data_IF_024129920336
#
_entry.id   IF_024129920336
#
_cell.length_a   1.000
_cell.length_b   1.000
_cell.length_c   1.000
_cell.angle_alpha   90.00
_cell.angle_beta   90.00
_cell.angle_gamma   90.00
#
_symmetry.space_group_name_H-M   'P 1'
#
loop_
_entity.id
_entity.type
_entity.pdbx_description
1 polymer ?
#
# COMPACT_ATOMS: atom_id res chain seq x y z
N UNK A 1 27.64 -18.25 -22.83
CA UNK A 1 28.13 -18.39 -24.16
C UNK A 1 26.93 -19.49 -24.81
N UNK A 2 26.38 -18.96 -26.10
CA UNK A 2 26.29 -17.96 -26.78
C UNK A 2 25.06 -17.19 -27.01
N UNK A 3 24.72 -15.75 -27.10
CA UNK A 3 24.65 -15.22 -27.98
C UNK A 3 23.53 -15.13 -29.58
N UNK A 4 22.76 -14.35 -29.80
CA UNK A 4 22.62 -13.42 -30.93
C UNK A 4 21.02 -13.21 -30.68
N UNK A 5 20.64 -12.09 -30.62
CA UNK A 5 20.84 -10.87 -31.55
C UNK A 5 19.75 -10.98 -33.11
N UNK A 6 19.12 -9.80 -33.32
CA UNK A 6 19.21 -9.50 -34.23
C UNK A 6 17.53 -8.19 -34.61
N UNK A 7 17.61 -7.24 -34.11
CA UNK A 7 17.35 -6.25 -35.33
C UNK A 7 17.27 -6.15 -36.38
N UNK A 8 16.18 -5.35 -36.66
CA UNK A 8 16.29 -4.39 -38.04
C UNK A 8 14.18 -3.91 -38.15
N UNK A 9 14.17 -2.56 -37.97
CA UNK A 9 14.09 -1.64 -39.41
C UNK A 9 13.92 -2.32 -40.73
N UNK A 10 12.83 -1.55 -41.49
CA UNK A 10 13.59 -0.54 -42.39
C UNK A 10 12.22 -0.29 -42.63
N UNK A 11 12.23 1.24 -42.90
CA UNK A 11 11.50 2.40 -43.72
C UNK A 11 11.08 2.52 -44.99
N UNK A 12 10.21 3.37 -45.98
CA UNK A 12 10.18 3.28 -47.06
C UNK A 12 9.67 3.07 -47.59
N UNK A 13 9.06 3.51 -48.81
CA UNK A 13 8.73 4.95 -49.53
C UNK A 13 7.71 4.99 -50.48
N UNK A 14 7.02 6.19 -50.47
CA UNK A 14 7.05 7.19 -51.47
C UNK A 14 7.07 6.34 -52.80
N UNK A 15 6.28 6.76 -53.70
CA UNK A 15 6.06 7.52 -54.82
C UNK A 15 5.37 7.76 -55.87
N UNK A 16 3.96 8.10 -56.19
CA UNK A 16 3.60 8.61 -57.59
C UNK A 16 3.45 8.08 -58.54
N UNK A 17 2.14 8.48 -59.17
CA UNK A 17 2.19 8.45 -60.94
C UNK A 17 0.66 9.09 -60.41
N UNK A 18 0.75 10.15 -61.14
CA UNK A 18 -0.24 11.40 -61.58
C UNK A 18 -0.09 10.76 -63.29
N UNK A 19 -1.08 11.17 -63.88
CA UNK A 19 -1.41 11.60 -65.17
C UNK A 19 -1.84 10.26 -66.06
N UNK A 20 -3.03 10.46 -66.65
CA UNK A 20 -3.76 11.28 -67.95
C UNK A 20 -5.22 11.15 -68.23
N UNK A 21 -5.54 12.33 -68.21
CA UNK A 21 -6.80 12.24 -68.92
C UNK A 21 -6.89 12.37 -70.06
N UNK A 22 -8.45 12.27 -69.95
CA UNK A 22 -9.21 12.65 -71.36
C UNK A 22 -10.14 11.63 -71.85
N UNK A 23 -11.28 12.54 -72.13
CA UNK A 23 -12.45 12.10 -73.29
C UNK A 23 -12.94 10.36 -73.09
N UNK A 24 -14.13 11.33 -72.68
CA UNK A 24 -15.18 10.64 -73.62
C UNK A 24 -16.46 11.32 -72.85
N UNK A 25 -17.01 12.82 -73.18
CA UNK A 25 -18.52 12.61 -73.08
C UNK A 25 -19.35 11.98 -73.94
N UNK A 26 -20.73 12.29 -72.97
CA UNK A 26 -22.00 12.14 -73.97
C UNK A 26 -22.20 10.32 -74.34
N UNK A 27 -23.27 10.02 -72.99
CA UNK A 27 -24.17 9.40 -73.44
C UNK A 27 -24.80 8.97 -71.75
N UNK A 28 -25.63 9.13 -71.03
CA UNK A 28 -26.30 8.89 -70.14
C UNK A 28 -27.29 9.40 -68.80
N UNK A 29 -27.83 10.88 -69.03
CA UNK A 29 -28.78 11.45 -68.51
C UNK A 29 -30.13 10.81 -68.20
N UNK A 30 -30.34 9.69 -68.26
CA UNK A 30 -31.93 9.01 -68.10
C UNK A 30 -31.47 8.13 -67.12
N UNK A 31 -30.30 7.47 -66.54
CA UNK A 31 -30.49 6.46 -65.36
C UNK A 31 -30.18 6.99 -63.74
N UNK A 32 -30.01 8.42 -64.06
CA UNK A 32 -29.64 8.44 -62.47
C UNK A 32 -30.64 9.11 -61.86
N UNK A 33 -32.01 9.04 -61.58
CA UNK A 33 -32.83 9.69 -60.65
C UNK A 33 -33.49 8.36 -59.96
N UNK A 34 -33.43 6.98 -60.16
CA UNK A 34 -34.04 6.11 -59.22
C UNK A 34 -33.02 5.66 -58.30
N UNK A 35 -31.13 5.54 -58.83
CA UNK A 35 -30.61 5.43 -57.26
C UNK A 35 -29.67 5.94 -56.29
N UNK A 36 -30.95 7.65 -56.28
CA UNK A 36 -29.80 8.14 -55.25
C UNK A 36 -31.21 8.30 -54.26
N UNK A 37 -32.58 7.60 -54.22
CA UNK A 37 -33.49 7.50 -53.01
C UNK A 37 -32.86 6.17 -52.08
N UNK A 38 -32.50 5.18 -52.70
CA UNK A 38 -31.87 4.16 -51.74
C UNK A 38 -30.79 4.12 -51.06
N UNK A 39 -29.76 4.65 -51.93
CA UNK A 39 -28.87 4.83 -51.35
C UNK A 39 -28.66 6.46 -50.05
N UNK A 40 -29.35 6.84 -49.84
CA UNK A 40 -29.50 8.17 -48.91
C UNK A 40 -30.10 7.18 -47.85
N UNK A 41 -31.67 6.81 -47.78
CA UNK A 41 -32.03 6.08 -46.74
C UNK A 41 -30.95 4.78 -46.25
N UNK A 42 -30.05 3.98 -46.87
CA UNK A 42 -29.24 3.24 -45.85
C UNK A 42 -27.88 3.93 -45.71
N UNK A 43 -27.60 5.15 -46.03
CA UNK A 43 -26.97 6.03 -45.41
C UNK A 43 -26.66 6.63 -44.12
N UNK A 44 -28.53 7.32 -44.08
CA UNK A 44 -28.71 7.99 -42.84
C UNK A 44 -28.89 6.36 -41.79
N UNK A 45 -29.46 5.35 -42.02
CA UNK A 45 -29.49 3.72 -41.43
C UNK A 45 -28.14 3.51 -40.79
N UNK A 46 -26.90 3.43 -41.66
CA UNK A 46 -25.62 3.37 -40.95
C UNK A 46 -25.63 4.40 -39.92
N UNK A 47 -25.23 5.98 -40.13
CA UNK A 47 -24.78 6.66 -39.74
C UNK A 47 -25.57 6.86 -37.98
N UNK A 48 -27.11 6.22 -38.03
CA UNK A 48 -27.67 6.00 -36.48
C UNK A 48 -27.16 4.93 -36.18
N UNK A 49 -26.93 3.71 -36.48
CA UNK A 49 -25.94 2.39 -35.70
C UNK A 49 -24.91 2.71 -35.59
N UNK A 50 -24.04 3.53 -36.36
CA UNK A 50 -22.77 4.08 -35.92
C UNK A 50 -22.90 4.77 -34.37
N UNK A 51 -23.83 6.05 -34.67
CA UNK A 51 -23.92 7.00 -33.66
C UNK A 51 -24.58 6.00 -32.29
N UNK A 52 -25.20 5.20 -32.28
CA UNK A 52 -25.69 4.27 -31.17
C UNK A 52 -24.90 3.51 -31.18
N UNK A 53 -23.80 2.82 -31.39
CA UNK A 53 -22.50 2.03 -31.55
C UNK A 53 -21.68 2.83 -30.30
N UNK A 54 -21.36 4.18 -31.08
CA UNK A 54 -20.53 5.19 -30.60
C UNK A 54 -20.86 5.69 -28.51
N UNK A 55 -22.43 5.81 -29.06
CA UNK A 55 -23.47 5.70 -27.44
C UNK A 55 -22.98 4.32 -26.73
N UNK A 56 -23.08 2.78 -27.24
CA UNK A 56 -22.90 2.41 -26.56
C UNK A 56 -21.21 2.34 -25.99
N UNK A 57 -19.94 2.43 -26.70
CA UNK A 57 -18.95 2.36 -26.53
C UNK A 57 -18.71 3.50 -25.53
N UNK A 58 -18.65 4.50 -25.19
CA UNK A 58 -18.29 5.58 -24.75
C UNK A 58 -19.09 5.27 -23.47
N UNK A 59 -20.65 4.54 -23.26
CA UNK A 59 -21.11 4.09 -21.53
C UNK A 59 -20.24 2.72 -21.39
N UNK A 60 -19.92 2.04 -22.64
CA UNK A 60 -18.96 0.98 -22.07
C UNK A 60 -17.33 1.11 -21.43
N UNK A 61 -17.10 2.41 -22.14
CA UNK A 61 -15.73 2.85 -21.13
C UNK A 61 -15.88 4.02 -20.09
N UNK A 62 -17.36 4.81 -19.92
CA UNK A 62 -17.25 5.09 -18.58
C UNK A 62 -16.96 3.75 -17.21
N UNK A 63 -18.27 2.88 -17.55
CA UNK A 63 -18.54 1.79 -16.79
C UNK A 63 -17.36 1.40 -16.50
N UNK A 64 -15.92 0.99 -17.66
CA UNK A 64 -15.00 0.80 -17.43
C UNK A 64 -14.10 0.81 -16.81
N UNK A 65 -13.69 2.46 -16.95
CA UNK A 65 -13.51 3.67 -15.64
C UNK A 65 -13.13 3.79 -14.71
N UNK A 66 -14.80 3.63 -14.70
CA UNK A 66 -15.18 3.66 -13.07
C UNK A 66 -15.23 2.05 -12.16
N UNK A 67 -15.07 1.45 -12.66
CA UNK A 67 -14.97 0.34 -12.32
C UNK A 67 -13.42 -0.10 -12.36
N UNK A 68 -12.28 0.24 -12.84
CA UNK A 68 -10.64 0.22 -12.55
C UNK A 68 -10.80 1.38 -11.44
N UNK A 69 -11.31 2.08 -11.69
CA UNK A 69 -10.40 2.81 -10.20
C UNK A 69 -11.26 2.68 -8.91
N UNK A 70 -12.62 2.00 -8.52
CA UNK A 70 -12.94 1.20 -7.95
C UNK A 70 -12.09 0.07 -6.98
N UNK A 71 -11.72 -0.51 -8.29
CA UNK A 71 -10.81 -1.70 -8.29
C UNK A 71 -9.49 -1.29 -7.80
N UNK A 72 -8.76 -0.15 -8.24
CA UNK A 72 -7.52 -0.14 -7.47
C UNK A 72 -7.89 1.15 -6.10
N UNK A 73 -8.88 1.32 -5.48
CA UNK A 73 -9.28 1.55 -4.39
C UNK A 73 -9.63 0.59 -3.30
N UNK A 74 -10.20 -0.47 -3.93
CA UNK A 74 -10.34 -1.71 -3.27
C UNK A 74 -9.24 -2.24 -3.34
N UNK A 75 -8.29 -2.59 -4.02
CA UNK A 75 -6.99 -3.20 -4.21
C UNK A 75 -5.66 -2.72 -2.90
N UNK A 76 -6.03 -1.36 -2.90
CA UNK A 76 -5.38 -0.20 -1.36
C UNK A 76 -5.73 -0.68 -0.42
N UNK A 77 -6.98 -0.55 -0.20
CA UNK A 77 -7.84 -0.34 1.16
C UNK A 77 -7.50 -2.32 1.45
N UNK A 78 -7.66 -3.34 0.51
CA UNK A 78 -7.14 -4.94 1.25
C UNK A 78 -5.41 -5.18 1.81
N UNK A 79 -4.87 -4.09 0.75
CA UNK A 79 -3.52 -4.25 1.26
C UNK A 79 -3.26 -3.69 2.58
N UNK A 80 -4.09 -2.44 2.47
CA UNK A 80 -3.65 -1.83 3.82
C UNK A 80 -4.38 -2.81 5.62
N UNK A 81 -5.60 -4.02 5.06
CA UNK A 81 -6.44 -4.39 5.67
C UNK A 81 -5.65 -5.37 6.72
N UNK A 82 -5.06 -6.25 5.14
CA UNK A 82 -4.23 -7.18 5.30
C UNK A 82 -2.68 -6.88 6.08
N UNK A 83 -1.75 -5.86 6.19
CA UNK A 83 -1.08 -5.32 6.71
C UNK A 83 -1.59 -4.99 8.24
N UNK A 84 -2.63 -4.56 8.41
CA UNK A 84 -3.28 -4.83 9.75
C UNK A 84 -3.40 -5.98 10.57
N UNK A 85 -4.16 -6.59 10.30
CA UNK A 85 -4.64 -8.46 10.52
C UNK A 85 -3.64 -8.37 10.90
N UNK A 86 -2.26 -8.58 9.98
CA UNK A 86 -1.59 -9.42 10.38
C UNK A 86 -0.53 -8.52 11.54
N UNK A 87 -0.12 -7.47 12.03
CA UNK A 87 0.17 -6.55 12.83
C UNK A 87 -0.56 -6.90 14.16
N UNK A 88 -2.14 -6.81 14.16
CA UNK A 88 -3.04 -7.03 15.46
C UNK A 88 -2.80 -8.72 15.90
N UNK A 89 -2.38 -9.69 14.92
CA UNK A 89 -1.87 -11.30 15.34
C UNK A 89 -0.40 -11.21 16.17
N UNK A 90 0.02 -10.25 15.32
CA UNK A 90 1.59 -10.06 16.10
C UNK A 90 1.12 -9.64 17.19
N UNK A 91 0.94 -8.36 17.44
CA UNK A 91 0.42 -7.77 18.73
C UNK A 91 -0.27 -8.74 19.94
N UNK A 92 -0.88 -9.48 19.66
CA UNK A 92 -2.25 -9.93 20.47
C UNK A 92 -0.97 -11.76 20.69
N UNK A 93 -0.32 -12.24 20.07
CA UNK A 93 0.81 -13.06 20.33
C UNK A 93 1.97 -12.45 21.01
N UNK A 94 2.49 -11.55 21.03
CA UNK A 94 3.25 -10.76 21.92
C UNK A 94 2.85 -10.25 22.79
N UNK A 95 1.62 -9.47 23.62
CA UNK A 95 1.22 -9.34 24.15
C UNK A 95 0.95 -10.52 25.40
N UNK A 96 0.80 -11.67 24.95
CA UNK A 96 0.75 -13.16 25.77
C UNK A 96 2.35 -13.43 26.50
N UNK A 97 3.39 -12.57 25.46
CA UNK A 97 4.75 -12.91 25.79
C UNK A 97 5.63 -12.26 26.82
N UNK A 98 4.53 -10.87 26.73
CA UNK A 98 5.13 -9.99 27.42
C UNK A 98 5.63 -10.07 29.21
N UNK A 99 4.20 -10.94 29.82
CA UNK A 99 4.52 -11.02 31.23
C UNK A 99 5.90 -12.20 31.40
N UNK A 100 6.54 -12.82 30.79
CA UNK A 100 7.69 -13.94 30.63
C UNK A 100 9.34 -12.23 30.88
N UNK A 101 8.67 -11.48 29.87
CA UNK A 101 9.87 -10.48 29.47
C UNK A 101 9.94 -9.83 30.77
N UNK A 102 8.89 -9.54 31.59
CA UNK A 102 8.98 -8.62 32.72
C UNK A 102 9.49 -9.14 34.18
N UNK A 103 9.03 -10.65 33.93
CA UNK A 103 9.62 -11.81 34.80
C UNK A 103 11.11 -11.38 34.72
N UNK A 104 11.60 -11.82 33.67
CA UNK A 104 13.10 -11.73 33.39
C UNK A 104 13.70 -10.42 33.71
N UNK A 105 13.10 -9.50 33.44
CA UNK A 105 13.58 -8.16 33.93
C UNK A 105 13.38 -7.62 35.06
N UNK A 106 12.69 -8.92 36.12
CA UNK A 106 12.72 -8.73 37.23
C UNK A 106 13.53 -9.30 38.00
N UNK A 107 13.82 -10.64 37.58
CA UNK A 107 14.89 -11.21 37.88
C UNK A 107 16.14 -10.62 38.19
N UNK A 108 16.63 -10.31 36.76
CA UNK A 108 17.95 -9.46 36.93
C UNK A 108 18.30 -8.24 37.87
N UNK A 109 17.35 -7.53 37.61
CA UNK A 109 17.04 -6.52 39.00
C UNK A 109 16.82 -7.01 40.79
N UNK A 110 16.21 -8.16 40.60
CA UNK A 110 16.35 -8.98 42.08
C UNK A 110 17.95 -8.98 42.41
N UNK A 111 18.85 -9.36 41.01
CA UNK A 111 20.10 -9.94 41.47
C UNK A 111 21.16 -8.49 41.82
N UNK A 112 20.46 -7.62 42.06
CA UNK A 112 21.44 -6.50 41.98
C UNK A 112 23.12 -6.01 41.57
N UNK A 113 22.22 -6.50 39.98
CA UNK A 113 24.00 -6.19 39.37
C UNK A 113 25.35 -6.98 39.96
N UNK A 114 24.34 -8.42 40.23
CA UNK A 114 25.65 -9.31 40.43
C UNK A 114 26.96 -9.04 39.46
N UNK A 115 28.22 -9.36 39.54
CA UNK A 115 28.78 -9.62 38.23
C UNK A 115 28.89 -11.04 38.30
N UNK A 116 27.49 -12.48 38.63
CA UNK A 116 27.47 -13.70 38.37
C UNK A 116 27.05 -14.11 37.38
N UNK A 117 27.98 -15.53 36.73
CA UNK A 117 27.70 -15.98 35.39
C UNK A 117 25.98 -16.00 35.03
N UNK A 118 25.74 -16.20 36.19
CA UNK A 118 23.87 -16.42 35.72
C UNK A 118 22.86 -15.01 35.07
N UNK A 119 23.38 -14.32 35.91
CA UNK A 119 23.08 -12.75 35.58
C UNK A 119 23.43 -12.51 34.41
N UNK A 120 24.71 -12.89 33.88
CA UNK A 120 25.18 -12.81 32.41
C UNK A 120 24.31 -13.23 31.81
N UNK A 121 24.10 -14.74 31.84
CA UNK A 121 23.21 -15.39 30.96
C UNK A 121 21.68 -14.82 30.91
N UNK A 122 20.54 -14.49 31.84
CA UNK A 122 19.48 -13.57 31.70
C UNK A 122 20.03 -12.42 31.18
N UNK A 123 20.82 -11.72 31.20
CA UNK A 123 20.82 -10.52 29.98
C UNK A 123 21.40 -11.01 28.76
N UNK A 124 21.84 -11.46 28.28
CA UNK A 124 21.86 -12.65 27.27
C UNK A 124 20.76 -13.12 26.74
N UNK A 125 19.59 -13.39 27.44
CA UNK A 125 18.63 -13.69 27.12
C UNK A 125 17.52 -12.65 26.91
N UNK A 126 17.78 -11.96 27.23
CA UNK A 126 17.23 -10.63 27.30
C UNK A 126 17.32 -9.57 25.86
N UNK A 127 18.70 -9.60 25.81
CA UNK A 127 19.25 -8.77 24.66
C UNK A 127 18.52 -9.79 23.60
N UNK A 128 18.66 -10.83 23.55
CA UNK A 128 18.33 -11.73 22.27
C UNK A 128 16.48 -11.68 22.40
N UNK A 129 15.95 -11.81 23.20
CA UNK A 129 14.54 -11.62 23.51
C UNK A 129 14.07 -10.05 22.80
N UNK A 130 14.87 -8.91 23.02
CA UNK A 130 14.57 -7.80 22.62
C UNK A 130 15.28 -7.49 21.26
N UNK A 131 16.07 -8.09 20.61
CA UNK A 131 15.91 -8.41 18.80
C UNK A 131 15.56 -8.82 18.69
N UNK A 132 14.79 -10.09 18.48
CA UNK A 132 13.49 -10.72 18.44
C UNK A 132 12.20 -9.93 18.39
N UNK A 133 12.40 -9.27 19.43
CA UNK A 133 10.92 -8.23 19.03
C UNK A 133 11.25 -6.99 18.29
N UNK A 134 12.58 -6.64 18.04
CA UNK A 134 12.96 -5.39 16.87
C UNK A 134 12.53 -5.96 15.34
N UNK A 135 13.23 -7.60 15.51
CA UNK A 135 12.70 -7.91 13.43
C UNK A 135 11.20 -8.35 13.84
N UNK A 136 10.41 -8.28 14.43
CA UNK A 136 8.82 -8.12 14.23
C UNK A 136 8.22 -6.64 14.37
N UNK A 137 9.48 -5.57 14.25
CA UNK A 137 8.66 -4.21 14.30
C UNK A 137 8.53 -3.95 15.42
N UNK A 138 8.39 -4.35 17.03
CA UNK A 138 7.92 -3.72 18.00
C UNK A 138 8.91 -3.35 18.61
N UNK A 139 8.70 -2.51 19.32
CA UNK A 139 9.50 -1.18 19.72
C UNK A 139 9.27 -0.82 21.37
N UNK A 140 10.53 -1.07 22.11
CA UNK A 140 9.84 -0.42 24.07
C UNK A 140 9.97 0.51 24.14
N UNK A 141 9.36 1.29 25.01
CA UNK A 141 8.86 2.59 24.72
C UNK A 141 8.70 2.97 26.09
N UNK A 142 9.03 4.22 26.99
CA UNK A 142 8.54 4.32 28.60
C UNK A 142 9.66 4.35 29.89
N UNK A 143 11.09 4.96 28.74
CA UNK A 143 12.27 5.05 29.93
C UNK A 143 12.08 6.08 31.24
N UNK A 144 12.86 5.36 32.21
CA UNK A 144 13.06 7.11 33.11
C UNK A 144 13.43 8.12 32.25
N UNK A 145 12.66 9.47 32.63
CA UNK A 145 12.88 10.69 32.38
C UNK A 145 12.16 11.02 30.71
N UNK A 146 11.76 9.77 29.93
CA UNK A 146 11.17 10.28 29.12
C UNK A 146 9.86 11.19 29.36
N UNK A 147 8.80 11.88 28.66
CA UNK A 147 8.07 13.17 28.64
C UNK A 147 6.72 11.69 29.03
N UNK A 148 6.39 12.24 30.16
CA UNK A 148 4.54 12.08 30.04
C UNK A 148 3.74 12.18 28.97
N UNK A 149 3.19 11.06 28.06
CA UNK A 149 2.07 11.01 27.67
C UNK A 149 0.62 10.06 27.61
N UNK A 150 -0.01 10.66 28.17
CA UNK A 150 -1.49 10.13 28.62
C UNK A 150 -1.79 9.07 27.58
N UNK A 151 -1.48 9.21 26.45
CA UNK A 151 -1.85 8.46 25.00
C UNK A 151 -1.44 7.50 25.10
N UNK A 152 -0.37 6.74 25.59
CA UNK A 152 1.07 6.19 25.67
C UNK A 152 1.42 5.03 27.10
N UNK A 153 1.05 5.94 28.20
CA UNK A 153 1.48 5.87 29.33
C UNK A 153 0.51 5.51 30.26
N UNK A 154 0.46 4.93 30.95
CA UNK A 154 -0.51 4.88 32.25
C UNK A 154 0.42 4.97 33.45
N UNK A 155 -0.45 6.15 33.98
CA UNK A 155 0.24 6.70 35.13
C UNK A 155 -0.31 6.13 36.40
N UNK A 156 0.33 5.88 37.89
CA UNK A 156 -0.31 4.68 38.44
C UNK A 156 -0.10 5.85 39.71
N UNK A 157 1.24 6.65 40.14
CA UNK A 157 1.53 7.79 41.46
C UNK A 157 1.94 9.10 40.28
N UNK A 158 1.69 10.10 41.72
CA UNK A 158 2.87 11.62 41.16
C UNK A 158 3.75 11.13 41.79
N UNK A 159 5.05 11.57 41.53
CA UNK A 159 5.99 11.69 43.06
C UNK A 159 6.90 13.21 42.32
N UNK A 160 7.43 13.58 43.66
CA UNK A 160 8.42 14.65 43.34
C UNK A 160 9.62 14.00 43.74
N UNK A 161 10.55 14.26 42.26
CA UNK A 161 11.90 13.95 42.31
C UNK A 161 12.22 15.17 41.85
N UNK A 162 13.54 15.35 42.29
CA UNK A 162 14.54 16.99 42.15
C UNK A 162 15.38 16.58 41.67
N UNK A 163 15.51 15.88 40.60
CA UNK A 163 16.52 15.07 39.56
C UNK A 163 15.52 14.82 38.19
N UNK A 164 14.39 15.64 37.91
CA UNK A 164 13.53 15.20 36.47
C UNK A 164 13.12 16.99 36.67
N UNK A 165 12.86 16.85 35.38
CA UNK A 165 12.05 18.13 34.95
C UNK A 165 10.20 17.69 35.16
N UNK A 166 9.21 18.42 35.07
CA UNK A 166 7.84 18.63 35.04
C UNK A 166 7.74 18.11 34.17
N UNK A 167 6.15 17.24 34.62
CA UNK A 167 5.60 15.65 33.73
C UNK A 167 6.51 14.79 32.96
N UNK A 168 8.04 14.75 33.87
CA UNK A 168 8.83 13.38 33.16
C UNK A 168 8.88 12.00 34.21
N UNK A 169 8.91 10.72 33.37
CA UNK A 169 8.77 9.93 33.88
C UNK A 169 9.64 9.66 35.45
N UNK A 170 9.07 9.28 36.11
CA UNK A 170 10.40 8.82 37.56
C UNK A 170 10.52 7.60 37.88
N UNK A 171 9.81 6.94 37.88
CA UNK A 171 9.80 5.14 37.61
C UNK A 171 9.01 4.78 36.70
N UNK A 172 9.41 3.20 36.33
CA UNK A 172 9.05 2.53 35.27
C UNK A 172 8.47 1.29 36.20
N UNK A 173 7.56 0.75 36.17
CA UNK A 173 7.27 -0.80 36.71
C UNK A 173 7.14 -1.19 35.57
N UNK A 174 6.43 -0.92 34.74
CA UNK A 174 6.19 -2.19 33.28
C UNK A 174 6.64 -0.87 32.11
N UNK A 175 7.27 -1.82 30.97
CA UNK A 175 7.88 -1.46 29.89
C UNK A 175 6.19 -1.60 28.72
N UNK A 176 6.11 -0.23 27.54
CA UNK A 176 5.56 -0.06 27.17
C UNK A 176 6.18 -0.95 25.94
N UNK A 177 5.28 -1.37 25.10
CA UNK A 177 5.30 -1.59 23.81
C UNK A 177 4.21 -1.65 22.83
N UNK A 178 5.07 -1.38 20.94
CA UNK A 178 4.04 -0.54 20.39
C UNK A 178 4.68 -1.57 19.15
N UNK A 179 4.00 -1.80 18.20
CA UNK A 179 4.26 -2.00 16.51
C UNK A 179 3.42 -1.06 15.62
N UNK A 180 4.71 -0.28 15.27
CA UNK A 180 3.76 0.91 14.21
C UNK A 180 3.12 1.97 15.20
N UNK A 181 1.94 2.28 14.74
CA UNK A 181 1.16 3.22 15.48
C UNK A 181 0.45 2.25 16.54
N UNK A 182 0.22 1.13 15.94
CA UNK A 182 -0.50 0.24 17.31
C UNK A 182 -0.09 0.02 18.84
N UNK A 183 -0.62 0.50 19.69
CA UNK A 183 -0.03 0.27 20.85
C UNK A 183 -0.47 -1.71 21.70
N UNK A 184 0.26 -2.43 21.87
CA UNK A 184 0.36 -3.56 22.18
C UNK A 184 -0.06 -3.72 23.58
N UNK A 185 0.60 -2.70 24.54
CA UNK A 185 0.88 -2.54 25.73
C UNK A 185 1.31 -1.23 26.60
N UNK A 186 0.77 -0.42 27.54
CA UNK A 186 0.63 0.94 27.62
C UNK A 186 2.49 0.83 28.71
N UNK A 187 3.44 1.82 29.00
CA UNK A 187 3.88 1.66 30.02
C UNK A 187 3.02 1.57 31.24
N UNK A 188 3.64 1.66 32.16
CA UNK A 188 2.70 1.76 33.70
C UNK A 188 4.30 2.68 34.43
#
# INVERSE_FOLDING_TARGET
MPKKDTTAEDTTSETVNEAEASETEKKDEKTKKKSSKGSKSQKTKYEEEINGLKEELDKQKEIFMRTAAEYDNYRKRTEREKSNIYNDATAAAIKTILPVLDSLERAIEALNGADDEHTKGMTMIMAQMQDSLKKLNVEEYGARGDEFNPEIHNAVAQVEDSELEENQIAVVFQKGYKIGDKIIRHAM
#
